data_IF_622920727513
#
_entry.id   IF_622920727513
#
_cell.length_a   1.000
_cell.length_b   1.000
_cell.length_c   1.000
_cell.angle_alpha   90.00
_cell.angle_beta   90.00
_cell.angle_gamma   90.00
#
_symmetry.space_group_name_H-M   'P 1'
#
loop_
_entity.id
_entity.type
_entity.pdbx_description
1 polymer ?
#
# COMPACT_ATOMS: atom_id res chain seq x y z
N UNK A 1 0.22 13.15 -6.35
CA UNK A 1 -0.18 12.42 -7.27
C UNK A 1 -1.62 13.03 -8.38
N UNK A 2 -1.76 13.69 -9.53
CA UNK A 2 -3.08 14.10 -9.72
C UNK A 2 -3.70 12.74 -10.35
N UNK A 3 -5.02 13.00 -9.98
CA UNK A 3 -5.67 11.90 -10.52
C UNK A 3 -7.02 12.47 -10.93
N UNK A 4 -7.23 12.97 -12.05
CA UNK A 4 -8.64 13.55 -12.51
C UNK A 4 -9.27 14.76 -12.34
N UNK A 5 -8.05 15.77 -11.52
CA UNK A 5 -7.40 16.99 -10.99
C UNK A 5 -8.16 16.40 -9.34
N UNK A 6 -8.31 15.18 -9.12
CA UNK A 6 -7.51 15.29 -7.53
C UNK A 6 -5.83 15.21 -7.00
N UNK A 7 -5.69 15.45 -6.04
CA UNK A 7 -4.49 15.25 -5.76
C UNK A 7 -4.27 15.02 -4.47
N UNK A 8 -3.49 13.45 -5.09
CA UNK A 8 -3.77 12.38 -3.66
C UNK A 8 -1.71 12.57 -3.47
N UNK A 9 -2.17 12.01 -1.72
CA UNK A 9 -0.72 11.94 -1.27
C UNK A 9 -0.40 10.54 -1.11
N UNK A 10 0.91 10.27 -2.14
CA UNK A 10 1.59 8.96 -2.15
C UNK A 10 2.57 9.10 -1.21
N UNK A 11 2.81 8.03 -0.33
CA UNK A 11 3.98 7.80 0.54
C UNK A 11 4.50 6.44 -0.11
N UNK A 12 5.67 6.89 -0.67
CA UNK A 12 7.09 5.62 -1.41
C UNK A 12 7.05 4.91 -0.33
N UNK A 13 7.07 3.71 -0.29
CA UNK A 13 8.03 2.13 0.26
C UNK A 13 8.98 1.50 -0.36
N UNK A 14 10.50 0.99 0.60
CA UNK A 14 10.74 -0.46 -0.29
C UNK A 14 9.87 -1.23 0.57
N UNK A 15 9.90 -1.94 -0.02
CA UNK A 15 9.70 -3.21 0.50
C UNK A 15 10.78 -4.30 0.32
N UNK A 16 10.41 -5.69 1.26
CA UNK A 16 11.04 -6.70 1.41
C UNK A 16 10.37 -8.45 0.98
N UNK A 17 10.98 -9.18 0.20
CA UNK A 17 10.20 -9.84 -0.37
C UNK A 17 10.92 -11.01 0.80
N UNK A 18 9.99 -11.92 1.25
CA UNK A 18 10.25 -13.24 2.45
C UNK A 18 9.10 -14.09 2.27
N UNK A 19 8.96 -15.11 1.78
CA UNK A 19 8.15 -16.39 2.48
C UNK A 19 6.57 -16.10 1.50
N UNK A 20 7.18 -15.73 0.20
CA UNK A 20 5.94 -15.92 -0.65
C UNK A 20 5.06 -14.13 -0.48
N UNK A 21 5.70 -13.24 0.08
CA UNK A 21 4.92 -12.17 0.44
C UNK A 21 6.50 -10.72 0.25
N UNK A 22 5.88 -9.95 0.26
CA UNK A 22 6.99 -8.60 0.11
C UNK A 22 5.84 -8.14 1.41
N UNK A 23 6.47 -7.38 1.89
CA UNK A 23 6.60 -6.52 3.60
C UNK A 23 7.29 -5.15 3.45
N UNK A 24 6.58 -3.97 3.53
CA UNK A 24 6.79 -2.49 3.83
C UNK A 24 6.45 -2.00 5.05
N UNK A 25 7.33 -0.78 5.63
CA UNK A 25 6.82 -0.04 6.48
C UNK A 25 5.50 1.09 6.44
N UNK A 26 4.50 1.07 7.42
CA UNK A 26 3.81 1.91 7.51
C UNK A 26 3.44 3.13 8.61
N UNK A 27 4.54 2.93 9.03
CA UNK A 27 5.05 3.65 10.02
C UNK A 27 6.34 4.65 9.47
N UNK A 28 6.42 5.80 10.63
CA UNK A 28 7.67 6.86 10.43
C UNK A 28 8.52 6.18 11.51
N UNK A 29 9.90 6.03 11.75
CA UNK A 29 10.98 6.15 12.70
C UNK A 29 11.42 7.49 13.06
N UNK A 30 11.38 8.45 14.00
CA UNK A 30 12.15 9.17 14.25
C UNK A 30 13.50 8.71 15.10
N UNK A 31 14.23 8.69 14.37
CA UNK A 31 15.88 8.46 15.05
C UNK A 31 16.17 9.19 16.11
N UNK A 32 15.95 10.78 16.07
CA UNK A 32 16.53 12.02 17.16
C UNK A 32 15.84 11.59 18.43
N UNK A 33 14.44 11.27 18.40
CA UNK A 33 13.24 10.67 19.42
C UNK A 33 13.44 9.42 19.82
N UNK A 34 14.00 8.78 19.20
CA UNK A 34 13.46 7.50 19.72
C UNK A 34 12.02 6.41 19.59
N UNK A 35 11.42 7.58 18.61
CA UNK A 35 9.89 7.06 18.59
C UNK A 35 9.15 7.01 17.43
N UNK A 36 7.83 6.16 17.40
CA UNK A 36 7.27 6.06 16.21
C UNK A 36 6.34 6.28 15.64
N UNK A 37 6.07 7.08 14.91
CA UNK A 37 5.01 8.15 14.64
C UNK A 37 4.67 7.00 13.31
N UNK A 38 3.12 7.38 13.80
CA UNK A 38 2.34 6.60 12.71
C UNK A 38 1.58 7.45 11.43
N UNK A 39 1.41 7.08 10.24
CA UNK A 39 0.24 8.08 9.35
C UNK A 39 -0.91 7.71 10.12
N UNK A 40 -1.31 9.07 9.75
CA UNK A 40 -2.80 9.27 9.56
C UNK A 40 -3.67 9.56 8.19
N UNK A 41 -4.92 9.18 7.74
CA UNK A 41 -5.22 9.70 6.59
C UNK A 41 -5.51 10.60 5.99
N UNK A 42 -5.08 11.83 6.95
CA UNK A 42 -4.90 13.29 6.44
C UNK A 42 -3.19 13.30 6.25
N UNK A 43 -2.42 12.33 6.26
CA UNK A 43 -1.11 12.34 5.88
C UNK A 43 -0.81 11.70 4.56
N UNK A 44 -1.78 10.27 4.47
CA UNK A 44 -1.53 9.86 3.04
C UNK A 44 -2.64 9.43 3.10
N UNK A 45 -2.71 9.35 1.41
CA UNK A 45 -4.03 8.49 0.43
C UNK A 45 -3.56 7.27 0.00
N UNK A 46 -1.79 7.28 -0.39
CA UNK A 46 -1.92 5.51 -0.70
C UNK A 46 -0.88 5.73 -0.30
N UNK A 47 -0.15 4.18 -0.15
CA UNK A 47 1.48 3.68 0.36
C UNK A 47 1.95 3.01 -1.30
N UNK A 48 3.29 3.47 -1.98
CA UNK A 48 3.24 3.08 -3.00
C UNK A 48 4.54 2.14 -3.13
N UNK A 49 4.58 0.99 -3.54
CA UNK A 49 6.17 -0.16 -3.51
C UNK A 49 5.90 -0.75 -4.87
N UNK A 50 7.39 -1.52 -5.38
CA UNK A 50 7.13 -1.51 -7.09
C UNK A 50 8.71 -3.04 -5.98
N UNK A 51 7.90 -3.93 -6.74
CA UNK A 51 8.64 -5.32 -7.14
C UNK A 51 8.42 -6.02 -8.01
N UNK A 52 9.72 -6.35 -8.29
CA UNK A 52 9.43 -7.16 -9.48
C UNK A 52 9.16 -6.72 -10.75
N UNK A 53 9.34 -5.80 -11.42
CA UNK A 53 8.70 -5.10 -12.38
C UNK A 53 7.26 -4.57 -12.16
N UNK A 54 6.72 -4.79 -11.08
CA UNK A 54 5.10 -4.16 -10.96
C UNK A 54 5.04 -3.18 -9.78
N UNK A 55 4.44 -2.17 -10.31
CA UNK A 55 4.19 -1.33 -9.54
C UNK A 55 2.60 -1.47 -8.61
N UNK A 56 3.01 -1.28 -6.88
CA UNK A 56 1.68 -1.06 -6.13
C UNK A 56 1.42 -0.27 -5.90
N UNK A 57 -0.09 -0.01 -5.77
CA UNK A 57 -0.74 1.22 -4.43
C UNK A 57 -1.92 0.34 -3.12
N UNK A 58 -1.55 0.96 -2.52
CA UNK A 58 -2.36 0.20 -1.18
C UNK A 58 -3.44 1.59 -0.49
N UNK A 59 -4.53 1.58 -0.94
CA UNK A 59 -5.36 2.78 0.03
C UNK A 59 -4.97 2.74 1.30
N UNK A 60 -4.76 3.85 2.01
CA UNK A 60 -4.26 3.85 3.31
C UNK A 60 -5.16 2.98 4.63
N UNK A 61 -6.42 3.22 3.74
CA UNK A 61 -7.89 2.30 4.64
C UNK A 61 -7.36 0.97 4.74
N UNK A 62 -6.32 -0.10 3.26
CA UNK A 62 -6.07 -1.22 3.64
C UNK A 62 -4.86 -1.13 3.98
N UNK A 63 -4.43 -0.43 4.53
CA UNK A 63 -2.68 -0.63 5.43
C UNK A 63 -2.81 -1.47 6.22
N UNK A 64 -1.68 -1.99 7.18
CA UNK A 64 -1.70 -2.29 8.59
C UNK A 64 -1.24 -1.13 8.88
N UNK A 65 -1.07 -0.88 9.98
CA UNK A 65 -0.98 0.26 11.05
C UNK A 65 1.11 -0.20 11.28
N UNK A 66 1.74 -0.48 11.53
CA UNK A 66 2.95 -0.64 11.45
C UNK A 66 3.60 -1.21 10.16
N UNK A 67 3.07 -2.14 9.37
CA UNK A 67 3.79 -2.22 8.65
C UNK A 67 2.34 -3.01 7.78
N UNK A 68 2.42 -3.27 6.25
CA UNK A 68 1.84 -3.98 5.36
C UNK A 68 2.23 -5.47 4.07
N UNK A 69 1.70 -6.17 4.68
CA UNK A 69 2.43 -7.29 3.73
C UNK A 69 1.25 -7.83 2.62
N UNK A 70 1.82 -7.70 1.15
CA UNK A 70 1.31 -8.36 0.20
C UNK A 70 1.40 -9.71 0.30
N UNK A 71 0.82 -10.35 -0.05
CA UNK A 71 1.07 -12.65 -0.46
C UNK A 71 0.78 -12.51 -2.11
N UNK A 72 2.09 -13.14 -2.66
CA UNK A 72 1.84 -13.80 -3.96
C UNK A 72 1.27 -15.08 -3.79
N UNK A 73 1.67 -15.91 -2.69
CA UNK A 73 1.19 -17.01 -2.20
C UNK A 73 0.67 -17.43 -1.13
N UNK A 74 -0.17 -18.38 -0.19
CA UNK A 74 -0.79 -18.86 0.88
C UNK A 74 -0.56 -20.18 1.26
N UNK A 75 -0.41 -20.71 2.32
CA UNK A 75 -0.83 -21.63 3.01
C UNK A 75 -2.42 -21.80 2.94
N UNK A 76 -2.75 -20.64 3.44
CA UNK A 76 -4.39 -20.42 4.26
C UNK A 76 -5.09 -20.15 2.78
N UNK A 77 -5.17 -20.06 2.04
CA UNK A 77 -5.48 -19.65 0.92
C UNK A 77 -6.79 -18.44 1.02
N UNK A 78 -7.84 -19.19 2.22
CA UNK A 78 -9.35 -18.94 2.00
C UNK A 78 -9.06 -17.98 3.34
N UNK A 79 -8.48 -17.31 4.09
CA UNK A 79 -8.51 -16.39 4.86
C UNK A 79 -8.34 -15.18 4.54
N UNK A 80 -9.65 -14.42 5.00
CA UNK A 80 -10.09 -13.04 4.43
C UNK A 80 -9.30 -12.01 5.07
N UNK A 81 -8.27 -12.03 5.63
CA UNK A 81 -7.09 -10.87 6.14
C UNK A 81 -6.19 -11.13 5.19
N UNK A 82 -6.37 -11.76 3.91
CA UNK A 82 -4.80 -11.97 3.15
C UNK A 82 -4.78 -10.71 2.24
N UNK A 83 -3.74 -9.49 2.54
CA UNK A 83 -3.99 -9.12 1.10
C UNK A 83 -3.06 -10.08 -0.08
N UNK A 84 -3.95 -9.84 -1.22
CA UNK A 84 -3.47 -10.37 -2.60
C UNK A 84 -2.79 -9.68 -3.65
N UNK A 85 -1.36 -9.33 -3.39
CA UNK A 85 -0.45 -8.82 -4.49
C UNK A 85 -1.37 -8.33 -5.23
N UNK A 86 -2.10 -8.75 -6.49
CA UNK A 86 -2.73 -8.86 -7.57
C UNK A 86 -3.22 -8.11 -7.17
N UNK A 87 -4.50 -8.12 -6.22
CA UNK A 87 -5.33 -6.63 -5.94
C UNK A 87 -4.82 -5.46 -5.77
N UNK A 88 -3.49 -4.84 -5.47
CA UNK A 88 -3.03 -3.77 -5.47
C UNK A 88 -2.00 -3.15 -6.49
N UNK A 89 -2.07 -3.81 -7.64
CA UNK A 89 -1.10 -3.56 -8.34
C UNK A 89 -1.97 -2.00 -9.11
N UNK A 90 -1.09 -1.26 -9.38
CA UNK A 90 -1.18 0.13 -9.44
C UNK A 90 -2.49 0.65 -10.57
N UNK A 91 -1.85 0.07 -11.82
CA UNK A 91 -3.09 -0.07 -12.86
C UNK A 91 -4.41 -0.62 -12.72
N UNK A 92 -4.65 -1.42 -11.92
CA UNK A 92 -6.00 -1.76 -11.53
C UNK A 92 -6.68 -0.74 -10.24
N UNK A 93 -5.88 -0.61 -9.38
CA UNK A 93 -6.43 1.16 -8.24
C UNK A 93 -6.55 2.09 -9.28
N UNK A 94 -5.76 2.65 -10.34
CA UNK A 94 -5.78 3.60 -11.18
C UNK A 94 -7.23 3.42 -11.77
N UNK A 95 -7.67 2.45 -12.72
CA UNK A 95 -8.61 2.18 -12.59
C UNK A 95 -10.07 2.31 -12.13
N UNK A 96 -10.33 1.88 -10.98
CA UNK A 96 -11.15 1.71 -9.74
C UNK A 96 -11.36 3.25 -9.39
N UNK A 97 -10.46 4.09 -9.12
CA UNK A 97 -10.51 5.69 -8.81
C UNK A 97 -11.32 6.40 -10.18
N UNK A 98 -10.68 5.66 -11.16
CA UNK A 98 -11.16 6.21 -12.29
C UNK A 98 -12.58 6.43 -12.92
N UNK A 99 -13.43 5.06 -12.93
CA UNK A 99 -14.14 4.66 -12.54
C UNK A 99 -15.06 5.48 -11.53
N UNK A 100 -14.88 5.61 -10.32
CA UNK A 100 -15.56 6.03 -9.35
C UNK A 100 -15.63 7.63 -9.33
N UNK A 101 -14.85 8.31 -10.05
CA UNK A 101 -15.13 9.95 -10.38
C UNK A 101 -16.08 9.98 -12.33
N UNK A 102 -16.20 9.08 -12.92
CA UNK A 102 -16.73 8.88 -14.51
C UNK A 102 -18.46 8.77 -13.59
N UNK A 103 -19.07 10.05 -13.24
CA UNK A 103 -20.71 9.57 -13.14
C UNK A 103 -21.39 10.54 -14.11
#
# INVERSE_FOLDING_TARGET
MDINHHLYKIQCKSSTFRDGKIVFRTHMNNIRQNTITYYSADDVDFFYTYYNGIHYLIPFSNSGKSETTLRFESKTPNNPTIRWAKDFEANKILEEITKEEVV
#
